data_IF_659376336105
#
_entry.id   IF_659376336105
#
_cell.length_a   1.000
_cell.length_b   1.000
_cell.length_c   1.000
_cell.angle_alpha   90.00
_cell.angle_beta   90.00
_cell.angle_gamma   90.00
#
_symmetry.space_group_name_H-M   'P 1'
#
loop_
_entity.id
_entity.type
_entity.pdbx_description
1 polymer ?
#
# COMPACT_ATOMS: atom_id res chain seq x y z
N UNK A 1 -36.90 -47.04 3.69
CA UNK A 1 -35.70 -46.22 3.49
C UNK A 1 -35.38 -45.41 2.72
N UNK A 2 -35.73 -45.65 1.41
CA UNK A 2 -35.68 -44.46 -0.24
C UNK A 2 -36.24 -43.28 0.99
N UNK A 3 -37.36 -43.03 1.39
CA UNK A 3 -38.08 -41.89 1.46
C UNK A 3 -37.24 -41.05 3.12
N UNK A 4 -36.43 -41.57 3.58
CA UNK A 4 -35.93 -41.59 4.81
C UNK A 4 -34.47 -40.97 4.08
N UNK A 5 -33.82 -41.65 3.85
CA UNK A 5 -32.84 -41.08 2.96
C UNK A 5 -32.89 -39.42 2.27
N UNK A 6 -33.87 -39.51 1.52
CA UNK A 6 -34.18 -38.32 0.78
C UNK A 6 -34.73 -37.03 1.59
N UNK A 7 -35.42 -37.27 2.97
CA UNK A 7 -35.60 -36.65 3.92
C UNK A 7 -34.69 -35.97 4.63
N UNK A 8 -33.45 -37.04 4.96
CA UNK A 8 -31.94 -36.53 5.35
C UNK A 8 -31.47 -35.72 4.64
N UNK A 9 -31.21 -35.95 3.39
CA UNK A 9 -30.18 -35.33 2.10
C UNK A 9 -31.07 -33.44 2.22
N UNK A 10 -32.17 -33.48 2.30
CA UNK A 10 -33.14 -32.26 2.15
C UNK A 10 -32.70 -31.35 3.19
N UNK A 11 -32.84 -32.58 4.52
CA UNK A 11 -32.48 -31.08 5.72
C UNK A 11 -31.36 -30.97 5.72
N UNK A 12 -29.91 -31.99 5.32
CA UNK A 12 -28.57 -31.42 5.57
C UNK A 12 -28.18 -30.15 4.33
N UNK A 13 -29.13 -30.63 3.11
CA UNK A 13 -29.22 -28.93 2.13
C UNK A 13 -29.60 -28.01 2.66
N UNK A 14 -31.02 -27.67 3.41
CA UNK A 14 -31.55 -26.79 4.19
C UNK A 14 -30.30 -25.92 5.49
N UNK A 15 -29.87 -26.86 6.08
CA UNK A 15 -28.83 -26.58 7.16
C UNK A 15 -28.02 -26.00 6.75
N UNK A 16 -27.33 -26.75 5.56
CA UNK A 16 -26.05 -25.78 4.36
C UNK A 16 -26.54 -24.09 4.09
N UNK A 17 -27.67 -24.45 3.20
CA UNK A 17 -28.01 -22.68 2.61
C UNK A 17 -28.37 -21.94 3.74
N UNK A 18 -28.53 -22.30 5.17
CA UNK A 18 -29.02 -21.51 6.29
C UNK A 18 -27.28 -21.11 6.80
N UNK A 19 -26.53 -22.15 6.76
CA UNK A 19 -25.19 -21.74 6.86
C UNK A 19 -24.71 -21.08 5.60
N UNK A 20 -24.95 -20.87 4.53
CA UNK A 20 -24.45 -20.05 3.45
C UNK A 20 -25.41 -18.58 3.71
N UNK A 21 -26.52 -18.83 4.10
CA UNK A 21 -27.00 -17.28 4.14
C UNK A 21 -25.93 -16.61 5.71
N UNK A 22 -25.86 -16.95 7.02
CA UNK A 22 -25.21 -16.57 7.82
C UNK A 22 -23.89 -15.84 7.12
N UNK A 23 -23.20 -16.81 6.55
CA UNK A 23 -22.12 -16.18 5.57
C UNK A 23 -21.98 -15.28 5.10
N UNK A 24 -23.24 -14.85 4.20
CA UNK A 24 -23.71 -13.56 3.36
C UNK A 24 -24.27 -12.69 4.07
N UNK A 25 -24.59 -12.62 5.38
CA UNK A 25 -24.89 -11.75 6.44
C UNK A 25 -23.56 -10.80 7.20
N UNK A 26 -22.76 -11.93 7.37
CA UNK A 26 -21.54 -11.74 7.90
C UNK A 26 -20.64 -10.89 6.95
N UNK A 27 -20.51 -10.89 5.41
CA UNK A 27 -19.83 -10.03 4.67
C UNK A 27 -20.60 -8.42 4.35
N UNK A 28 -21.82 -8.63 4.65
CA UNK A 28 -22.84 -7.23 4.60
C UNK A 28 -22.37 -6.66 5.59
N UNK A 29 -21.95 -7.25 7.08
CA UNK A 29 -21.70 -6.66 8.00
C UNK A 29 -20.50 -6.09 8.38
N UNK A 30 -19.03 -6.99 8.37
CA UNK A 30 -18.29 -6.64 8.71
C UNK A 30 -17.53 -5.40 7.71
N UNK A 31 -17.18 -4.75 9.09
CA UNK A 31 -15.97 -3.33 8.39
C UNK A 31 -14.67 -3.58 8.28
N UNK A 32 -14.56 -4.38 6.86
CA UNK A 32 -13.05 -4.46 6.58
C UNK A 32 -12.19 -3.38 7.09
N UNK A 33 -10.49 -2.92 7.25
CA UNK A 33 -9.90 -2.22 7.39
C UNK A 33 -10.26 -1.32 6.33
N UNK A 34 -10.51 0.10 6.23
CA UNK A 34 -11.02 1.20 5.24
C UNK A 34 -9.29 1.24 4.24
N UNK A 35 -8.05 0.90 4.71
CA UNK A 35 -7.25 1.11 4.20
C UNK A 35 -6.93 0.71 2.71
N UNK A 36 -7.23 1.84 1.61
CA UNK A 36 -6.88 0.87 0.80
C UNK A 36 -5.45 0.58 0.05
N UNK A 37 -4.69 1.09 0.70
CA UNK A 37 -3.10 0.31 0.77
C UNK A 37 -2.78 -0.59 1.18
N UNK A 38 -3.59 -1.48 2.17
CA UNK A 38 -3.50 -3.00 3.13
C UNK A 38 -4.52 -3.77 2.19
N UNK A 39 -5.24 -3.74 1.18
CA UNK A 39 -6.07 -4.92 0.94
C UNK A 39 -5.63 -4.45 -0.87
N UNK A 40 -5.08 -6.21 -1.03
CA UNK A 40 -4.47 -6.32 -2.35
C UNK A 40 -6.40 -5.86 -3.41
N UNK A 41 -7.17 -6.33 -2.47
CA UNK A 41 -8.68 -6.62 -3.56
C UNK A 41 -9.52 -5.83 -2.74
N UNK A 42 -9.92 -4.85 -3.47
CA UNK A 42 -11.23 -3.90 -2.93
C UNK A 42 -12.57 -4.75 -3.03
N UNK A 43 -12.66 -3.85 -1.55
CA UNK A 43 -14.23 -4.42 -0.97
C UNK A 43 -14.94 -4.45 -1.69
N UNK A 44 -15.67 -3.61 -3.46
CA UNK A 44 -16.82 -4.52 -3.86
C UNK A 44 -16.58 -5.79 -4.66
N UNK A 45 -15.02 -5.69 -5.31
CA UNK A 45 -14.58 -6.71 -6.12
C UNK A 45 -14.32 -7.76 -5.00
N UNK A 46 -14.28 -7.68 -3.99
CA UNK A 46 -13.87 -9.11 -2.71
C UNK A 46 -15.65 -9.76 -2.70
N UNK A 47 -16.53 -8.38 -2.44
CA UNK A 47 -17.79 -8.99 -1.99
C UNK A 47 -18.23 -9.64 -3.21
N UNK A 48 -17.88 -9.18 -4.09
CA UNK A 48 -18.70 -9.94 -5.62
C UNK A 48 -17.70 -11.25 -6.14
N UNK A 49 -16.47 -11.35 -5.53
CA UNK A 49 -16.13 -13.14 -5.93
C UNK A 49 -16.37 -13.68 -4.79
N UNK A 50 -16.61 -13.51 -3.38
CA UNK A 50 -17.25 -13.87 -2.44
C UNK A 50 -19.02 -14.23 -2.92
N UNK A 51 -19.47 -13.92 -3.62
CA UNK A 51 -21.00 -13.97 -3.75
C UNK A 51 -20.67 -14.82 -5.10
N UNK A 52 -20.13 -14.89 -6.00
CA UNK A 52 -19.60 -15.61 -7.28
C UNK A 52 -19.59 -16.88 -6.96
N UNK A 53 -18.44 -17.34 -5.75
CA UNK A 53 -18.25 -18.43 -4.99
C UNK A 53 -18.92 -19.15 -4.56
N UNK A 54 -20.36 -18.40 -3.94
CA UNK A 54 -20.99 -19.03 -3.10
C UNK A 54 -22.51 -19.37 -3.78
N UNK A 55 -22.47 -18.39 -4.84
CA UNK A 55 -23.28 -18.81 -6.57
C UNK A 55 -23.04 -20.38 -6.90
N UNK A 56 -21.67 -20.42 -6.96
CA UNK A 56 -21.76 -21.34 -7.78
C UNK A 56 -21.46 -23.10 -6.60
N UNK A 57 -21.24 -22.58 -5.30
CA UNK A 57 -21.20 -23.48 -4.41
C UNK A 57 -22.52 -23.84 -4.25
N UNK A 58 -23.73 -22.99 -4.11
CA UNK A 58 -25.33 -23.38 -3.96
C UNK A 58 -25.86 -23.85 -5.18
N UNK A 59 -25.28 -23.90 -6.34
CA UNK A 59 -25.85 -24.38 -7.63
C UNK A 59 -25.07 -25.54 -7.67
N UNK A 60 -23.81 -25.86 -7.51
CA UNK A 60 -23.82 -27.09 -7.34
C UNK A 60 -24.23 -28.18 -6.72
N UNK A 61 -24.57 -27.75 -5.44
CA UNK A 61 -25.79 -28.22 -4.52
C UNK A 61 -26.45 -28.62 -4.59
N UNK A 62 -27.67 -27.31 -5.65
CA UNK A 62 -28.43 -27.90 -5.78
C UNK A 62 -28.92 -29.27 -7.20
N UNK A 63 -27.78 -28.57 -7.87
CA UNK A 63 -27.63 -30.11 -9.08
C UNK A 63 -27.51 -31.60 -8.45
N UNK A 64 -26.67 -31.67 -7.43
CA UNK A 64 -26.87 -32.80 -6.28
C UNK A 64 -27.56 -33.19 -6.06
N UNK A 65 -28.86 -32.80 -5.44
CA UNK A 65 -30.13 -32.90 -4.92
C UNK A 65 -31.34 -32.73 -5.65
N UNK A 66 -30.99 -32.34 -6.91
CA UNK A 66 -31.98 -31.95 -8.24
C UNK A 66 -32.96 -33.64 -8.48
N UNK A 67 -32.00 -34.27 -8.68
CA UNK A 67 -32.51 -35.84 -9.08
C UNK A 67 -32.86 -36.70 -8.06
N UNK A 68 -32.76 -36.41 -6.31
CA UNK A 68 -33.55 -37.01 -5.56
C UNK A 68 -34.55 -36.34 -5.43
N UNK A 69 -35.18 -35.24 -5.82
CA UNK A 69 -36.02 -34.70 -5.71
C UNK A 69 -37.11 -34.68 -6.73
N UNK A 70 -36.79 -35.75 -7.82
CA UNK A 70 -37.90 -35.80 -9.02
C UNK A 70 -38.77 -34.93 -9.52
N UNK A 71 -37.83 -33.56 -9.83
CA UNK A 71 -38.49 -32.24 -9.72
C UNK A 71 -37.76 -32.30 -12.03
N UNK A 72 -38.48 -32.36 -12.67
CA UNK A 72 -38.14 -32.14 -13.76
C UNK A 72 -38.23 -30.54 -14.04
N UNK A 73 -39.10 -29.84 -13.76
CA UNK A 73 -39.03 -28.43 -14.29
C UNK A 73 -39.22 -27.78 -12.92
N UNK A 74 -37.64 -27.14 -12.69
CA UNK A 74 -37.96 -26.73 -11.42
C UNK A 74 -38.13 -25.26 -11.31
N UNK A 75 -37.58 -24.27 -13.01
CA UNK A 75 -38.16 -23.15 -13.00
C UNK A 75 -39.65 -22.90 -12.76
N UNK A 76 -40.32 -23.87 -12.94
CA UNK A 76 -41.61 -23.57 -13.26
C UNK A 76 -41.95 -23.79 -11.98
N UNK A 77 -41.99 -24.48 -10.82
CA UNK A 77 -41.90 -24.70 -9.87
C UNK A 77 -41.82 -23.05 -8.55
N UNK A 78 -40.73 -23.16 -9.21
CA UNK A 78 -40.01 -21.44 -8.72
C UNK A 78 -41.05 -20.59 -8.93
N UNK A 79 -40.90 -20.64 -10.26
CA UNK A 79 -42.66 -19.42 -10.63
C UNK A 79 -43.90 -19.36 -9.79
N UNK A 80 -44.36 -20.87 -9.92
CA UNK A 80 -45.27 -20.99 -8.91
C UNK A 80 -45.24 -20.97 -7.06
N UNK A 81 -43.70 -20.92 -6.99
CA UNK A 81 -44.00 -20.60 -5.86
C UNK A 81 -43.51 -18.84 -5.34
N UNK A 82 -43.09 -18.61 -5.89
CA UNK A 82 -43.03 -16.91 -6.71
C UNK A 82 -43.88 -16.07 -6.52
N UNK A 83 -45.35 -16.46 -7.31
CA UNK A 83 -46.36 -16.24 -7.32
C UNK A 83 -47.30 -16.43 -6.51
N UNK A 84 -46.98 -17.55 -5.85
CA UNK A 84 -48.04 -17.44 -4.40
C UNK A 84 -47.17 -16.79 -2.98
N UNK A 85 -46.14 -16.14 -3.36
CA UNK A 85 -45.46 -15.75 -2.26
C UNK A 85 -45.61 -14.69 -2.06
N UNK A 86 -46.17 -13.81 -3.40
CA UNK A 86 -46.83 -12.32 -4.16
C UNK A 86 -48.12 -12.44 -3.66
N UNK A 87 -49.21 -13.67 -3.29
CA UNK A 87 -50.64 -13.12 -3.34
C UNK A 87 -50.13 -13.28 -1.46
N UNK A 88 -51.29 -12.47 -1.26
CA UNK A 88 -51.04 -12.36 0.19
C UNK A 88 -51.61 -13.76 1.03
N UNK A 89 -51.22 -14.46 1.69
CA UNK A 89 -51.43 -15.65 2.62
C UNK A 89 -50.54 -17.02 2.42
N UNK A 90 -48.92 -16.86 3.02
CA UNK A 90 -47.91 -17.46 2.70
C UNK A 90 -48.16 -18.86 3.25
N UNK A 91 -49.11 -19.71 3.92
CA UNK A 91 -49.04 -20.69 4.80
C UNK A 91 -50.18 -21.66 3.59
N UNK A 92 -51.32 -21.25 3.06
CA UNK A 92 -52.28 -21.98 2.16
C UNK A 92 -52.37 -22.91 1.23
N UNK A 93 -51.24 -22.11 0.25
CA UNK A 93 -50.59 -22.23 -1.43
C UNK A 93 -50.23 -23.01 -1.51
N UNK A 94 -49.27 -23.66 -0.93
CA UNK A 94 -48.58 -24.78 -0.67
C UNK A 94 -48.93 -26.39 -0.73
N UNK A 95 -50.03 -26.30 -0.06
CA UNK A 95 -50.54 -27.41 -0.19
C UNK A 95 -50.78 -28.39 -1.29
N UNK A 96 -51.25 -27.04 -2.52
CA UNK A 96 -51.89 -27.48 -3.76
C UNK A 96 -50.70 -28.28 -4.86
N UNK A 97 -49.49 -28.35 -4.29
CA UNK A 97 -48.13 -28.68 -5.81
C UNK A 97 -47.86 -30.40 -5.54
N UNK A 98 -49.10 -31.39 -4.51
CA UNK A 98 -48.74 -32.89 -4.68
C UNK A 98 -47.10 -32.73 -3.97
N UNK A 99 -46.10 -31.80 -3.86
CA UNK A 99 -44.83 -32.38 -3.19
C UNK A 99 -44.53 -32.45 -1.62
N UNK A 100 -43.44 -33.06 -1.39
CA UNK A 100 -43.52 -33.27 0.32
C UNK A 100 -43.02 -32.01 0.55
N UNK A 101 -43.62 -31.54 1.84
CA UNK A 101 -43.36 -29.97 2.66
C UNK A 101 -41.65 -29.61 2.75
N UNK A 102 -41.23 -30.26 3.03
CA UNK A 102 -39.71 -30.41 2.84
C UNK A 102 -38.53 -29.95 1.68
N UNK A 103 -39.34 -30.92 0.40
CA UNK A 103 -38.83 -30.66 -0.85
C UNK A 103 -39.31 -28.70 -1.53
N UNK A 104 -40.25 -28.32 -0.61
CA UNK A 104 -41.08 -27.28 -0.85
C UNK A 104 -40.13 -26.19 -0.27
N UNK A 105 -40.13 -26.44 1.23
CA UNK A 105 -38.99 -25.36 1.61
C UNK A 105 -37.57 -25.34 1.18
N UNK A 106 -37.27 -26.56 0.79
CA UNK A 106 -35.80 -26.43 0.16
C UNK A 106 -35.80 -25.91 -0.97
N UNK A 107 -36.48 -25.82 -1.64
CA UNK A 107 -36.58 -24.87 -2.77
C UNK A 107 -36.65 -23.50 -2.57
N UNK A 108 -37.84 -23.03 -1.56
CA UNK A 108 -37.68 -21.85 -1.28
C UNK A 108 -36.70 -20.82 -0.44
N UNK A 109 -36.04 -22.20 -0.07
CA UNK A 109 -34.78 -21.63 1.02
C UNK A 109 -33.65 -21.10 -0.11
N UNK A 110 -33.41 -21.52 -1.39
CA UNK A 110 -32.73 -22.04 -2.42
C UNK A 110 -33.20 -20.46 -2.74
N UNK A 111 -34.30 -20.65 -3.54
CA UNK A 111 -34.41 -19.39 -4.51
C UNK A 111 -34.76 -18.23 -3.59
N UNK A 112 -34.48 -18.01 -1.98
CA UNK A 112 -34.25 -16.93 -0.95
C UNK A 112 -32.76 -16.62 -1.13
N UNK A 113 -32.09 -17.73 -1.18
CA UNK A 113 -30.83 -18.12 -0.92
C UNK A 113 -29.98 -16.68 -2.30
N UNK A 114 -30.28 -17.74 -3.13
CA UNK A 114 -30.44 -17.13 -5.11
C UNK A 114 -30.20 -16.22 -4.93
N UNK A 115 -32.08 -15.63 -4.51
CA UNK A 115 -31.79 -14.17 -5.04
C UNK A 115 -31.40 -13.29 -3.05
N UNK A 116 -30.97 -13.79 -2.43
CA UNK A 116 -29.98 -12.74 -2.04
C UNK A 116 -28.23 -12.27 -2.47
N UNK A 117 -28.13 -13.52 -2.88
CA UNK A 117 -26.56 -13.44 -3.58
C UNK A 117 -26.65 -12.33 -4.95
N UNK A 118 -27.80 -12.80 -5.71
CA UNK A 118 -27.85 -11.71 -6.91
C UNK A 118 -27.69 -10.40 -6.15
N UNK A 119 -28.78 -9.74 -5.41
CA UNK A 119 -29.16 -8.54 -5.17
C UNK A 119 -27.85 -7.98 -3.87
N UNK A 120 -27.24 -9.00 -3.75
CA UNK A 120 -25.90 -8.33 -3.02
C UNK A 120 -24.61 -8.00 -4.32
N UNK A 121 -24.55 -8.74 -5.26
CA UNK A 121 -23.48 -8.60 -6.26
C UNK A 121 -23.81 -7.59 -7.49
N UNK A 122 -25.61 -7.27 -7.10
CA UNK A 122 -26.25 -5.86 -8.13
C UNK A 122 -26.18 -5.02 -7.22
N UNK A 123 -26.01 -5.22 -5.92
CA UNK A 123 -25.97 -3.61 -4.64
C UNK A 123 -24.18 -3.30 -4.77
N UNK A 124 -23.22 -4.58 -5.09
CA UNK A 124 -21.78 -4.44 -5.32
C UNK A 124 -21.50 -3.31 -6.50
N UNK A 125 -22.00 -3.38 -7.46
CA UNK A 125 -22.02 -3.62 -8.97
C UNK A 125 -22.45 -1.75 -9.15
N UNK A 126 -23.80 -1.71 -8.61
CA UNK A 126 -24.31 -0.28 -8.60
C UNK A 126 -23.51 0.49 -8.05
N UNK A 127 -23.10 -0.22 -6.76
CA UNK A 127 -22.02 1.20 -6.35
C UNK A 127 -20.49 1.18 -6.67
N UNK A 128 -20.33 0.60 -7.19
CA UNK A 128 -19.04 0.84 -8.39
C UNK A 128 -18.91 1.61 -9.13
N UNK A 129 -20.34 1.28 -10.10
CA UNK A 129 -20.84 2.47 -10.98
C UNK A 129 -21.21 3.95 -10.82
N UNK A 130 -21.39 4.30 -9.34
CA UNK A 130 -21.42 5.15 -9.08
C UNK A 130 -20.75 6.38 -8.55
N UNK A 131 -19.10 4.81 -8.39
CA UNK A 131 -17.96 5.35 -7.79
C UNK A 131 -17.23 5.83 -9.09
N UNK A 132 -16.94 4.83 -9.98
CA UNK A 132 -17.09 5.07 -11.40
C UNK A 132 -17.09 6.54 -12.11
N UNK A 133 -18.82 6.87 -11.80
CA UNK A 133 -19.16 8.34 -12.31
C UNK A 133 -18.81 9.33 -11.93
N UNK A 134 -18.34 9.20 -10.31
CA UNK A 134 -17.67 10.45 -9.89
C UNK A 134 -15.95 10.83 -10.49
N UNK A 135 -15.52 9.72 -10.95
CA UNK A 135 -14.34 9.83 -11.12
C UNK A 135 -14.18 10.63 -12.40
N UNK A 136 -13.64 11.68 -12.34
CA UNK A 136 -13.46 12.32 -13.02
C UNK A 136 -11.72 12.36 -13.59
N UNK A 137 -11.20 11.52 -14.67
CA UNK A 137 -9.88 10.68 -14.64
C UNK A 137 -8.91 12.13 -14.95
N UNK A 138 -9.48 13.09 -16.09
CA UNK A 138 -8.47 14.06 -16.77
C UNK A 138 -7.84 14.96 -15.68
N UNK A 139 -8.70 15.38 -14.67
CA UNK A 139 -7.92 16.45 -13.78
C UNK A 139 -7.19 15.87 -13.25
N UNK A 140 -7.43 14.48 -12.70
CA UNK A 140 -6.78 13.68 -11.59
C UNK A 140 -5.51 12.91 -12.02
N UNK A 141 -5.50 12.70 -13.17
CA UNK A 141 -4.43 12.55 -14.57
C UNK A 141 -2.85 13.61 -14.74
N UNK A 142 -3.95 14.94 -14.37
CA UNK A 142 -3.09 15.76 -14.91
C UNK A 142 -2.22 16.77 -13.63
N UNK A 143 -2.82 16.02 -12.35
CA UNK A 143 -1.91 16.51 -10.98
C UNK A 143 -0.15 16.12 -11.08
N UNK A 144 0.50 17.11 -10.74
CA UNK A 144 1.79 16.36 -10.76
C UNK A 144 2.05 15.22 -10.18
N UNK A 145 3.11 14.62 -10.40
CA UNK A 145 3.69 13.33 -10.01
C UNK A 145 3.92 13.06 -8.69
N UNK A 146 4.89 14.41 -8.16
CA UNK A 146 5.46 14.72 -7.13
C UNK A 146 4.47 15.33 -6.34
N UNK A 147 4.92 15.50 -4.65
CA UNK A 147 4.61 16.26 -3.53
C UNK A 147 5.91 16.05 -2.55
N UNK A 148 5.72 17.25 -1.99
CA UNK A 148 6.69 17.63 -1.11
C UNK A 148 6.30 16.71 0.14
N UNK A 149 6.86 15.98 0.88
CA UNK A 149 5.94 15.57 2.15
C UNK A 149 6.23 16.25 2.99
N UNK A 150 5.17 16.38 4.02
CA UNK A 150 4.62 17.79 4.69
C UNK A 150 5.37 16.82 6.28
N UNK A 151 6.19 17.77 6.60
CA UNK A 151 6.79 18.26 7.76
C UNK A 151 5.44 16.90 9.14
N UNK A 152 4.89 17.46 9.01
CA UNK A 152 3.45 17.07 9.86
C UNK A 152 3.55 15.23 9.86
N UNK A 153 3.97 14.73 8.64
CA UNK A 153 4.37 13.35 8.00
C UNK A 153 5.51 12.98 9.08
N UNK A 154 6.25 13.74 9.34
CA UNK A 154 7.71 13.58 10.42
C UNK A 154 7.63 12.97 11.99
N UNK A 155 5.92 14.17 11.80
CA UNK A 155 6.19 13.93 13.75
C UNK A 155 5.28 12.67 14.24
N UNK A 156 4.73 11.99 12.96
CA UNK A 156 4.31 10.40 13.41
C UNK A 156 5.38 9.12 13.80
N UNK A 157 6.22 9.45 12.89
CA UNK A 157 7.26 9.02 12.89
C UNK A 157 9.24 9.09 13.87
N UNK A 158 8.85 10.23 14.15
CA UNK A 158 10.01 11.16 15.20
C UNK A 158 9.81 11.57 16.17
N UNK A 159 8.89 10.88 17.61
CA UNK A 159 9.02 10.85 18.44
C UNK A 159 10.07 11.16 19.33
N UNK A 160 11.28 10.67 18.55
CA UNK A 160 13.21 10.57 19.21
C UNK A 160 13.97 11.48 18.52
N UNK A 161 13.63 12.55 18.22
CA UNK A 161 15.16 13.42 18.26
C UNK A 161 14.67 14.63 18.25
N UNK A 162 14.30 15.50 19.27
CA UNK A 162 14.21 17.36 19.41
C UNK A 162 15.19 17.80 18.94
N UNK A 163 14.95 18.95 18.84
CA UNK A 163 16.21 19.77 18.59
C UNK A 163 17.16 19.99 17.49
N UNK A 164 16.60 21.06 16.75
CA UNK A 164 17.42 22.12 16.42
C UNK A 164 16.39 22.94 15.25
N UNK A 165 14.94 23.04 15.00
CA UNK A 165 14.61 24.12 14.03
C UNK A 165 14.20 25.61 14.55
N UNK A 166 15.30 26.58 13.98
CA UNK A 166 14.78 27.86 14.40
C UNK A 166 15.49 28.09 12.96
N UNK A 167 14.96 29.07 11.93
CA UNK A 167 15.05 29.52 11.03
C UNK A 167 14.77 29.37 9.36
N UNK A 168 13.79 29.00 8.64
CA UNK A 168 14.14 29.07 7.67
C UNK A 168 12.42 29.50 6.46
N UNK A 169 12.68 30.68 5.96
CA UNK A 169 11.21 31.30 5.95
C UNK A 169 10.76 31.20 4.93
N UNK A 170 9.54 31.35 4.55
CA UNK A 170 8.44 30.80 3.86
C UNK A 170 8.73 31.05 2.27
N UNK A 171 9.34 31.08 2.21
CA UNK A 171 9.50 31.91 0.21
C UNK A 171 10.61 30.22 -0.46
N UNK A 172 11.47 29.91 0.21
CA UNK A 172 12.64 28.93 -0.32
C UNK A 172 11.95 27.40 0.35
N UNK A 173 11.30 26.81 -0.92
CA UNK A 173 10.96 25.24 0.46
C UNK A 173 12.46 24.84 0.36
N UNK A 174 12.68 23.85 1.63
CA UNK A 174 13.72 23.68 1.96
C UNK A 174 14.32 22.51 0.96
N UNK A 175 15.56 22.81 0.37
CA UNK A 175 16.50 21.72 0.37
C UNK A 175 16.44 20.35 0.89
N UNK A 176 16.38 20.37 1.75
CA UNK A 176 15.56 19.36 2.68
C UNK A 176 14.50 18.34 2.17
N UNK A 177 13.44 18.86 1.83
CA UNK A 177 12.43 18.35 1.65
C UNK A 177 12.16 17.11 1.24
N UNK A 178 11.63 15.81 1.47
CA UNK A 178 11.50 14.97 1.01
C UNK A 178 10.49 15.07 0.34
N UNK A 179 10.81 13.88 -0.94
CA UNK A 179 9.53 13.71 -2.21
C UNK A 179 8.98 12.32 -2.06
N UNK A 180 7.23 12.74 -2.12
CA UNK A 180 6.62 11.87 -2.32
C UNK A 180 6.02 11.86 -3.22
N UNK A 181 5.48 10.29 -3.96
CA UNK A 181 4.86 10.13 -5.01
C UNK A 181 3.30 10.75 -4.78
N UNK A 182 2.38 11.38 -5.50
CA UNK A 182 1.34 11.90 -5.48
C UNK A 182 0.31 10.83 -6.78
N UNK A 183 0.18 9.68 -6.34
CA UNK A 183 -0.21 8.91 -7.28
C UNK A 183 -2.17 8.51 -6.38
N UNK A 184 -2.87 9.69 -7.00
CA UNK A 184 -3.73 9.21 -6.51
C UNK A 184 -5.07 8.11 -5.99
N UNK A 185 -5.46 8.04 -4.68
CA UNK A 185 -5.47 6.52 -3.97
C UNK A 185 -6.92 5.61 -4.75
N UNK A 186 -7.92 6.65 -5.11
CA UNK A 186 -8.93 6.47 -6.09
C UNK A 186 -9.26 5.83 -7.49
N UNK A 187 -7.90 6.26 -8.04
CA UNK A 187 -7.22 5.85 -9.40
C UNK A 187 -7.03 4.44 -8.98
N UNK A 188 -5.80 4.26 -8.34
CA UNK A 188 -5.71 3.05 -7.78
C UNK A 188 -6.67 1.83 -7.55
N UNK A 189 -7.44 2.09 -6.68
CA UNK A 189 -8.73 1.77 -6.10
C UNK A 189 -9.47 1.28 -7.94
N UNK A 190 -10.06 1.85 -8.25
CA UNK A 190 -10.95 2.22 -9.49
C UNK A 190 -10.10 1.22 -10.76
N UNK A 191 -9.15 1.11 -10.81
CA UNK A 191 -7.95 0.28 -11.67
C UNK A 191 -8.03 -1.35 -11.18
N UNK A 192 -7.85 -1.40 -9.66
CA UNK A 192 -8.34 -2.44 -9.41
C UNK A 192 -9.70 -3.48 -9.37
N UNK A 193 -10.14 -2.37 -9.32
CA UNK A 193 -12.21 -3.04 -9.18
C UNK A 193 -12.40 -3.04 -10.98
N UNK A 194 -11.93 -2.26 -12.07
CA UNK A 194 -12.66 -2.46 -12.69
C UNK A 194 -11.50 -3.60 -13.48
N UNK A 195 -10.38 -3.98 -12.89
CA UNK A 195 -9.95 -5.15 -13.62
C UNK A 195 -10.30 -6.41 -13.01
N UNK A 196 -11.13 -6.44 -12.08
CA UNK A 196 -12.00 -7.47 -11.07
C UNK A 196 -12.98 -7.52 -11.88
N UNK A 197 -14.14 -6.92 -11.80
CA UNK A 197 -15.11 -6.92 -12.80
C UNK A 197 -15.28 -7.35 -14.33
N UNK A 198 -14.08 -6.67 -14.72
CA UNK A 198 -14.27 -7.15 -16.08
C UNK A 198 -13.62 -8.61 -16.31
N UNK A 199 -12.62 -9.47 -15.54
CA UNK A 199 -12.66 -11.14 -15.40
C UNK A 199 -13.94 -11.40 -14.46
N UNK A 200 -14.83 -10.73 -14.16
CA UNK A 200 -16.05 -11.23 -13.64
C UNK A 200 -17.04 -11.47 -14.51
N UNK A 201 -16.83 -10.85 -15.75
CA UNK A 201 -17.76 -10.82 -17.65
C UNK A 201 -18.47 -9.54 -17.15
N UNK A 202 -18.30 -8.47 -15.96
CA UNK A 202 -19.29 -7.32 -16.16
C UNK A 202 -19.03 -6.24 -17.20
N UNK A 203 -20.44 -5.41 -17.68
CA UNK A 203 -19.78 -4.45 -18.38
C UNK A 203 -19.02 -3.13 -17.53
N UNK A 204 -18.33 -2.65 -18.07
CA UNK A 204 -17.64 -1.39 -17.36
C UNK A 204 -17.64 -0.19 -18.03
N UNK A 205 -18.27 0.90 -17.26
CA UNK A 205 -18.14 2.47 -17.87
C UNK A 205 -16.70 2.61 -18.72
N UNK A 206 -16.77 2.93 -19.76
CA UNK A 206 -15.80 3.46 -21.00
C UNK A 206 -14.40 4.21 -20.48
N UNK A 207 -14.69 5.27 -19.19
CA UNK A 207 -13.69 5.73 -18.87
C UNK A 207 -12.48 4.56 -18.03
N UNK A 208 -13.51 3.60 -17.02
CA UNK A 208 -12.94 2.84 -16.60
C UNK A 208 -12.43 1.66 -17.26
N UNK A 209 -12.67 1.35 -18.36
CA UNK A 209 -12.17 0.39 -19.29
C UNK A 209 -11.12 1.61 -20.20
N UNK A 210 -11.10 2.28 -20.31
CA UNK A 210 -9.97 3.05 -21.00
C UNK A 210 -8.90 3.13 -19.69
N UNK A 211 -9.21 3.48 -18.34
CA UNK A 211 -8.39 3.27 -17.20
C UNK A 211 -7.73 2.09 -17.00
N UNK A 212 -8.08 0.87 -17.34
CA UNK A 212 -7.68 -0.94 -17.42
C UNK A 212 -6.86 -0.82 -18.65
N UNK A 213 -7.09 0.04 -19.52
CA UNK A 213 -6.05 -0.48 -20.65
C UNK A 213 -4.82 0.37 -20.63
N UNK A 214 -4.93 1.51 -19.79
CA UNK A 214 -3.90 2.45 -19.69
C UNK A 214 -2.95 1.76 -18.34
N UNK A 215 -3.80 1.39 -17.21
CA UNK A 215 -3.35 0.46 -16.00
C UNK A 215 -1.96 -0.16 -16.02
N UNK A 216 -1.55 -0.74 -16.74
CA UNK A 216 -0.56 -1.46 -16.83
C UNK A 216 0.81 -0.08 -17.11
N UNK A 217 0.58 0.85 -18.09
CA UNK A 217 1.50 1.62 -18.38
C UNK A 217 1.57 2.72 -16.97
N UNK A 218 0.59 3.28 -16.47
CA UNK A 218 0.64 4.14 -15.63
C UNK A 218 1.34 3.27 -14.49
N UNK A 219 1.13 1.75 -13.84
CA UNK A 219 1.74 1.18 -12.77
C UNK A 219 3.10 1.19 -13.10
N UNK A 220 3.84 1.17 -14.55
CA UNK A 220 4.83 0.71 -14.44
C UNK A 220 5.49 2.24 -14.50
N UNK A 221 4.65 3.08 -14.43
CA UNK A 221 5.26 4.90 -14.50
C UNK A 221 5.19 5.04 -13.41
N UNK A 222 4.17 4.59 -12.29
CA UNK A 222 4.31 4.89 -11.18
C UNK A 222 5.38 4.74 -10.16
N UNK A 223 5.35 3.05 -10.68
CA UNK A 223 7.26 2.27 -9.72
C UNK A 223 8.30 3.12 -10.35
N UNK A 224 8.29 3.58 -11.60
CA UNK A 224 9.55 4.56 -11.52
C UNK A 224 9.62 5.70 -11.38
N UNK A 225 8.97 6.51 -11.01
CA UNK A 225 8.72 7.86 -10.20
C UNK A 225 8.79 8.00 -8.92
N UNK A 226 8.53 6.44 -8.11
CA UNK A 226 8.62 5.64 -6.92
C UNK A 226 9.90 5.38 -6.62
N UNK A 227 10.76 5.27 -7.51
CA UNK A 227 12.24 4.54 -7.45
C UNK A 227 12.84 5.84 -7.49
N UNK A 228 12.83 6.64 -8.75
CA UNK A 228 13.07 8.46 -8.62
C UNK A 228 13.05 8.99 -7.32
N UNK A 229 12.06 9.08 -6.67
CA UNK A 229 12.11 9.84 -5.17
C UNK A 229 12.57 9.21 -4.43
N UNK A 230 12.71 7.63 -4.03
CA UNK A 230 13.39 6.75 -3.34
C UNK A 230 14.78 7.01 -3.37
N UNK A 231 15.44 7.10 -4.62
CA UNK A 231 16.86 7.91 -4.87
C UNK A 231 17.37 9.22 -4.43
N UNK A 232 16.22 10.16 -4.93
CA UNK A 232 16.86 11.32 -4.15
C UNK A 232 16.64 11.32 -2.61
N UNK A 233 15.65 10.99 -2.41
CA UNK A 233 15.65 10.65 -0.35
C UNK A 233 16.55 10.26 0.19
N UNK A 234 17.31 8.99 -0.53
CA UNK A 234 18.54 8.21 -0.08
C UNK A 234 19.68 9.69 -0.43
N UNK A 235 20.07 10.02 -1.54
CA UNK A 235 21.05 11.52 -1.23
C UNK A 235 20.77 12.38 -0.12
N UNK A 236 19.96 12.53 0.20
CA UNK A 236 18.92 13.53 1.73
C UNK A 236 19.52 13.11 2.79
N UNK A 237 19.37 11.43 2.88
CA UNK A 237 19.30 11.13 4.09
C UNK A 237 20.66 10.21 4.43
N UNK A 238 21.89 10.64 3.50
CA UNK A 238 22.96 10.12 3.41
C UNK A 238 23.92 11.39 3.82
N UNK A 239 22.86 12.38 4.07
CA UNK A 239 24.06 13.71 4.13
C UNK A 239 23.55 14.15 5.63
N UNK A 240 24.33 14.77 6.15
CA UNK A 240 24.43 15.49 7.29
C UNK A 240 23.94 17.15 7.48
N UNK A 241 23.09 17.86 7.71
CA UNK A 241 22.80 19.18 7.80
C UNK A 241 23.88 19.78 7.64
N UNK A 242 24.82 19.68 8.12
CA UNK A 242 26.27 20.21 7.91
C UNK A 242 27.10 20.02 6.61
N UNK A 243 26.83 18.91 5.98
CA UNK A 243 26.89 18.01 4.39
C UNK A 243 26.51 18.43 3.46
N UNK A 244 25.19 18.75 3.71
CA UNK A 244 24.04 19.21 2.80
C UNK A 244 24.45 20.52 2.38
N UNK A 245 25.23 21.79 3.51
CA UNK A 245 25.82 22.93 3.25
C UNK A 245 26.77 22.60 2.11
N UNK A 246 27.60 21.99 2.20
CA UNK A 246 29.00 21.61 1.40
C UNK A 246 28.09 21.61 0.06
N UNK A 247 27.46 20.26 0.28
CA UNK A 247 26.66 20.01 -1.43
C UNK A 247 25.28 20.77 -1.75
N UNK A 248 25.32 22.24 -1.02
CA UNK A 248 24.21 22.78 -1.39
C UNK A 248 23.91 23.18 -3.16
N UNK A 249 25.09 23.18 -3.81
CA UNK A 249 24.98 23.69 -5.24
C UNK A 249 24.55 22.62 -5.91
N UNK A 250 25.37 21.05 -5.84
CA UNK A 250 24.89 20.03 -6.41
C UNK A 250 23.10 19.79 -5.92
N UNK A 251 22.64 19.99 -4.73
CA UNK A 251 21.64 20.06 -3.80
C UNK A 251 20.38 20.67 -4.78
N UNK A 252 21.02 21.71 -5.43
CA UNK A 252 20.62 22.71 -5.81
C UNK A 252 19.68 22.61 -7.20
N UNK A 253 20.70 21.92 -8.20
CA UNK A 253 20.91 21.31 -9.36
C UNK A 253 20.11 20.20 -9.39
N UNK A 254 20.10 19.44 -8.54
CA UNK A 254 19.36 18.26 -8.45
C UNK A 254 17.64 18.70 -8.60
N UNK A 255 17.26 19.55 -7.07
CA UNK A 255 15.84 20.36 -7.07
C UNK A 255 15.34 20.51 -8.08
N UNK A 256 16.25 21.31 -8.84
CA UNK A 256 16.02 21.93 -10.32
C UNK A 256 15.74 21.12 -11.37
N UNK A 257 15.99 19.75 -11.40
CA UNK A 257 15.76 18.40 -12.48
C UNK A 257 14.49 17.57 -11.41
N UNK A 258 14.34 18.34 -10.34
CA UNK A 258 13.50 16.97 -10.00
C UNK A 258 11.60 18.24 -9.94
N UNK A 259 12.41 19.36 -10.25
CA UNK A 259 11.15 20.78 -9.51
C UNK A 259 9.71 20.81 -10.57
N UNK A 260 10.31 19.49 -12.11
CA UNK A 260 9.47 19.80 -13.26
C UNK A 260 7.64 18.58 -13.01
N UNK A 261 8.68 17.78 -12.19
CA UNK A 261 7.75 16.40 -11.21
C UNK A 261 6.59 16.93 -10.97
N UNK A 262 6.98 17.92 -9.63
CA UNK A 262 6.22 19.07 -8.59
C UNK A 262 5.65 20.05 -9.10
N UNK A 263 5.34 20.49 -10.10
CA UNK A 263 5.15 21.28 -10.68
C UNK A 263 4.11 21.41 -12.03
N UNK A 264 4.48 20.39 -12.76
CA UNK A 264 3.86 20.60 -14.51
C UNK A 264 3.73 19.36 -14.61
N UNK A 265 4.51 18.45 -14.30
CA UNK A 265 4.05 16.82 -14.95
C UNK A 265 2.92 15.78 -14.75
N UNK A 266 2.34 15.99 -15.44
CA UNK A 266 1.31 14.46 -15.19
C UNK A 266 1.64 13.23 -15.34
N UNK A 267 0.56 12.41 -14.93
CA UNK A 267 0.88 10.96 -15.35
C UNK A 267 0.77 11.04 -16.56
N UNK A 268 0.08 11.07 -18.03
CA UNK A 268 -0.25 11.04 -18.80
C UNK A 268 0.64 11.62 -19.52
N UNK A 269 1.84 12.02 -19.39
CA UNK A 269 2.72 12.87 -20.19
C UNK A 269 3.76 12.18 -20.73
N UNK A 270 3.90 12.69 -22.10
CA UNK A 270 4.57 11.02 -22.79
C UNK A 270 6.05 11.67 -22.25
N UNK A 271 6.44 13.01 -21.66
CA UNK A 271 8.18 12.55 -21.48
C UNK A 271 8.52 12.53 -20.16
N UNK A 272 7.64 11.85 -19.35
CA UNK A 272 7.64 11.24 -18.37
C UNK A 272 8.75 10.46 -17.97
N UNK A 273 8.68 9.31 -19.23
CA UNK A 273 9.82 8.64 -19.28
C UNK A 273 10.79 8.80 -19.07
N UNK A 274 11.63 10.03 -19.89
CA UNK A 274 12.39 10.57 -20.25
C UNK A 274 13.24 11.49 -18.70
N UNK A 275 12.26 12.47 -18.30
CA UNK A 275 12.24 12.76 -16.90
C UNK A 275 12.78 11.85 -15.80
N UNK A 276 12.45 10.87 -16.00
CA UNK A 276 12.30 9.80 -14.12
C UNK A 276 13.87 9.12 -14.91
N UNK A 277 14.02 8.90 -15.78
CA UNK A 277 15.67 8.52 -16.13
C UNK A 277 16.36 9.67 -15.70
N UNK A 278 16.18 10.98 -16.20
CA UNK A 278 16.95 11.96 -15.88
C UNK A 278 17.37 12.38 -14.58
N UNK A 279 16.13 11.82 -13.74
CA UNK A 279 16.25 12.13 -12.56
C UNK A 279 17.05 11.07 -11.35
N UNK A 280 17.00 9.96 -12.27
CA UNK A 280 17.97 8.73 -11.81
C UNK A 280 19.39 8.75 -12.07
N UNK A 281 19.54 9.38 -12.85
CA UNK A 281 20.88 9.40 -13.58
C UNK A 281 21.44 10.81 -12.77
N UNK A 282 21.09 11.68 -12.74
CA UNK A 282 21.64 12.82 -11.77
C UNK A 282 21.69 12.29 -10.15
N UNK A 283 20.58 11.88 -9.74
CA UNK A 283 20.99 11.58 -8.07
C UNK A 283 21.84 10.17 -8.12
N UNK A 284 22.30 9.38 -9.31
CA UNK A 284 23.07 8.25 -8.84
C UNK A 284 24.66 9.05 -9.14
N UNK A 285 24.55 10.40 -10.36
CA UNK A 285 25.71 10.73 -10.08
C UNK A 285 26.26 11.21 -9.08
N UNK A 286 25.79 12.04 -8.19
CA UNK A 286 25.33 13.07 -7.22
C UNK A 286 26.01 11.64 -5.76
N UNK A 287 24.64 10.43 -5.82
CA UNK A 287 25.13 9.32 -4.61
C UNK A 287 26.88 8.92 -4.69
N UNK A 288 27.32 8.75 -5.88
CA UNK A 288 28.65 8.47 -6.06
C UNK A 288 29.52 9.22 -5.61
N UNK A 289 29.02 10.91 -5.90
CA UNK A 289 29.76 11.90 -5.41
C UNK A 289 30.17 12.14 -3.86
N UNK A 290 28.70 11.75 -3.12
CA UNK A 290 28.74 11.33 -1.47
C UNK A 290 29.40 10.70 -1.51
N UNK A 291 29.00 8.76 -1.84
CA UNK A 291 29.81 7.70 -1.81
C UNK A 291 31.36 8.26 -1.50
N UNK A 292 32.26 8.71 -2.41
CA UNK A 292 33.67 9.23 -2.84
C UNK A 292 33.78 10.30 -1.41
N UNK A 293 32.98 11.06 -1.22
CA UNK A 293 33.20 12.21 0.05
C UNK A 293 33.12 11.25 1.42
N UNK A 294 31.98 10.47 1.82
CA UNK A 294 32.50 9.74 2.91
C UNK A 294 33.88 8.72 3.28
N UNK A 295 33.68 8.08 2.05
CA UNK A 295 35.16 7.20 1.82
C UNK A 295 36.32 8.35 1.92
N UNK A 296 37.09 9.29 1.62
CA UNK A 296 37.28 10.26 2.08
C UNK A 296 37.29 10.68 3.26
N UNK A 297 36.29 10.89 3.90
CA UNK A 297 36.32 11.44 5.52
C UNK A 297 36.66 9.85 6.31
N UNK A 298 36.28 9.22 5.94
CA UNK A 298 36.27 8.30 7.06
C UNK A 298 37.97 7.86 6.77
N UNK A 299 38.61 7.12 5.97
CA UNK A 299 40.05 7.41 5.59
C UNK A 299 40.89 8.47 6.35
N UNK A 300 40.42 10.06 6.19
CA UNK A 300 41.10 10.88 7.09
C UNK A 300 40.88 10.61 8.29
N UNK A 301 39.81 10.69 8.83
CA UNK A 301 39.06 10.14 10.28
C UNK A 301 40.17 9.07 10.83
N UNK A 302 40.54 8.00 9.72
CA UNK A 302 41.83 6.88 10.42
C UNK A 302 42.89 7.31 10.29
N UNK A 303 43.38 8.18 9.49
CA UNK A 303 44.61 8.67 9.33
C UNK A 303 44.84 9.61 10.97
N UNK A 304 43.93 10.64 11.25
CA UNK A 304 43.88 11.29 12.52
C UNK A 304 43.50 10.55 13.86
N UNK A 305 43.52 9.12 13.79
CA UNK A 305 43.46 8.65 14.82
C UNK A 305 44.52 7.64 14.92
N UNK A 306 45.28 7.55 13.55
CA UNK A 306 46.80 6.48 13.40
C UNK A 306 47.77 7.64 14.48
N UNK A 307 47.15 8.89 14.07
CA UNK A 307 48.39 10.06 14.15
C UNK A 307 48.22 10.42 15.54
N UNK A 308 47.27 10.71 16.07
CA UNK A 308 46.81 10.94 17.86
C UNK A 308 47.28 9.70 18.15
N UNK A 309 47.49 8.39 17.95
CA UNK A 309 47.85 7.06 18.82
C UNK A 309 49.57 7.20 18.90
N UNK A 310 50.13 8.03 17.21
CA UNK A 310 51.96 7.97 17.71
C UNK A 310 52.20 8.41 19.19
N UNK A 311 53.33 7.70 19.28
CA UNK A 311 53.43 8.18 20.87
C UNK A 311 54.51 9.63 20.24
N UNK A 312 54.75 10.63 20.87
CA UNK A 312 55.47 11.44 20.06
C UNK A 312 56.82 11.57 20.14
N UNK A 313 57.44 10.91 21.34
CA UNK A 313 58.55 10.92 21.31
C UNK A 313 58.97 9.45 22.37
N UNK A 314 59.50 8.73 21.83
CA UNK A 314 60.44 7.35 22.90
C UNK A 314 62.10 7.48 23.01
N UNK A 315 61.44 8.70 24.74
CA UNK A 315 62.63 8.59 25.28
C UNK A 315 63.42 7.79 25.85
N UNK A 316 64.86 7.24 25.17
CA UNK A 316 65.69 5.97 25.57
C UNK A 316 66.00 6.66 26.87
N UNK A 317 65.88 6.62 28.23
CA UNK A 317 66.88 6.32 29.38
C UNK A 317 67.65 5.42 29.57
N UNK A 318 68.49 6.13 30.02
CA UNK A 318 70.13 5.21 30.20
C UNK A 318 70.12 3.43 30.21
N UNK A 319 68.50 3.32 31.19
CA UNK A 319 68.55 1.70 32.00
C UNK A 319 67.26 1.06 30.87
N UNK A 320 67.55 1.39 29.52
CA UNK A 320 66.80 0.68 28.56
C UNK A 320 65.67 0.20 28.21
N UNK A 321 64.81 0.69 29.24
CA UNK A 321 63.06 0.53 29.24
C UNK A 321 62.73 1.79 28.49
N UNK A 322 61.93 1.29 27.62
CA UNK A 322 60.76 2.49 27.31
C UNK A 322 59.94 2.89 27.63
N UNK A 323 60.50 3.92 28.28
CA UNK A 323 58.64 4.79 29.12
C UNK A 323 57.67 5.45 28.07
N UNK A 324 56.68 4.81 27.72
CA UNK A 324 55.50 5.50 27.48
C UNK A 324 55.50 6.46 28.09
N UNK A 325 55.70 7.84 27.76
CA UNK A 325 55.13 9.21 28.51
C UNK A 325 53.82 9.88 27.19
N UNK A 326 52.79 10.24 28.15
CA UNK A 326 51.94 11.09 27.59
C UNK A 326 51.67 12.36 27.57
N UNK A 327 51.37 12.64 26.64
CA UNK A 327 51.12 14.57 26.73
C UNK A 327 51.08 15.20 28.18
N UNK A 328 50.20 14.87 28.99
CA UNK A 328 49.67 15.14 29.65
C UNK A 328 50.50 14.86 31.21
N UNK A 329 50.68 13.60 30.92
CA UNK A 329 52.11 13.44 32.11
C UNK A 329 53.47 14.26 31.93
N UNK A 330 53.66 14.64 30.28
CA UNK A 330 55.20 15.77 30.24
C UNK A 330 54.58 16.97 30.79
N UNK A 331 53.48 17.40 30.61
CA UNK A 331 53.29 18.98 30.47
C UNK A 331 52.78 19.29 32.22
N UNK A 332 52.06 18.08 33.68
CA UNK A 332 52.58 17.59 34.87
C UNK A 332 53.98 17.54 34.91
N UNK A 333 54.58 17.22 34.41
CA UNK A 333 56.11 17.26 34.71
C UNK A 333 56.90 18.47 34.26
N UNK A 334 56.53 19.17 33.79
CA UNK A 334 57.59 20.55 33.08
C UNK A 334 56.54 21.30 34.14
N UNK A 335 56.04 21.42 34.35
CA UNK A 335 55.58 22.48 35.46
C UNK A 335 55.65 22.40 37.10
N UNK A 336 55.88 21.04 37.27
CA UNK A 336 56.65 20.50 38.40
C UNK A 336 58.31 20.85 38.41
N UNK A 337 59.08 20.58 37.80
CA UNK A 337 60.29 21.27 37.23
C UNK A 337 60.27 22.82 36.94
N UNK A 338 59.62 23.21 36.46
CA UNK A 338 59.36 25.03 36.72
C UNK A 338 59.19 25.49 37.88
N UNK A 339 58.23 24.89 38.69
CA UNK A 339 58.16 25.25 40.08
C UNK A 339 59.33 24.91 41.33
N UNK A 340 60.03 23.65 40.84
CA UNK A 340 61.86 23.01 41.63
C UNK A 340 62.44 24.37 41.16
N UNK A 341 62.71 24.67 39.95
CA UNK A 341 63.56 25.36 39.44
C UNK A 341 63.59 27.21 40.15
N UNK A 342 62.09 27.37 39.85
CA UNK A 342 61.71 28.86 41.00
C UNK A 342 61.99 28.87 42.43
N UNK A 343 62.18 27.51 42.65
CA UNK A 343 62.63 27.81 44.08
C UNK A 343 64.09 27.13 44.58
N UNK A 344 65.11 27.12 43.72
CA UNK A 344 66.30 27.26 43.93
C UNK A 344 66.96 28.37 43.34
N UNK A 345 66.17 29.37 42.59
CA UNK A 345 66.35 30.76 42.67
C UNK A 345 66.26 31.77 43.63
#
# INVERSE_FOLDING_TARGET
>A
VIQKQTSLTVRAFTDRVSFLKNDLETLKGEPLPQDPSRSAIPRQACVALSTKALAEQLDDDWQTIKPWLGVENVEELLTKVQQASETDGGQGALGDIGLPREVVTACVSYASCSRMISATETKAYTAFLAEAERLNLDPILQRPVLTYADPADKERQRENTERYERDYTAEKRPISAMLRVDFHPRVAKMLREGTYWYHLGHDIPPQVETLVGLGHKLMLKRRAVLQAARKYNEVLSNLSDSERILFGDKLGALTEVVLPGIQSLGWLHPSLDRYVNNVCKQTEETLILVRKFHASKAAISDVFRRVSGLVAFNLRTESGDAVLVTPEEFLSTQKVVHTEMSRKI
#
